data_IF_359455830046
#
_entry.id   IF_359455830046
#
_cell.length_a   1.000
_cell.length_b   1.000
_cell.length_c   1.000
_cell.angle_alpha   90.00
_cell.angle_beta   90.00
_cell.angle_gamma   90.00
#
_symmetry.space_group_name_H-M   'P 1'
#
loop_
_entity.id
_entity.type
_entity.pdbx_description
1 polymer ?
2 non-polymer ?
3 non-polymer ?
4 water ?
#
# COMPACT_ATOMS: atom_id res chain seq x y z
N UNK A 1 12.88 -2.80 21.25
CA UNK A 1 12.08 -2.39 20.04
C UNK A 1 13.05 -2.08 18.90
N UNK A 2 13.77 -3.11 18.42
CA UNK A 2 14.73 -3.03 17.28
C UNK A 2 13.96 -3.19 15.96
N UNK A 3 14.67 -3.17 14.82
CA UNK A 3 14.08 -3.22 13.46
C UNK A 3 14.65 -4.41 12.68
N UNK A 4 13.83 -4.98 11.79
CA UNK A 4 14.21 -6.00 10.78
C UNK A 4 14.00 -5.40 9.39
N UNK A 5 15.05 -5.28 8.59
CA UNK A 5 14.97 -4.55 7.30
C UNK A 5 14.97 -5.54 6.11
N UNK A 6 13.86 -5.56 5.36
CA UNK A 6 13.67 -6.40 4.15
C UNK A 6 13.67 -5.53 2.89
N UNK A 7 14.21 -6.02 1.75
CA UNK A 7 13.96 -5.37 0.44
C UNK A 7 12.47 -5.20 0.16
N UNK A 8 12.04 -4.12 -0.50
CA UNK A 8 10.59 -3.89 -0.76
C UNK A 8 10.08 -4.91 -1.78
N UNK A 9 10.94 -5.42 -2.69
CA UNK A 9 10.46 -6.33 -3.77
C UNK A 9 11.60 -7.16 -4.37
N UNK A 10 11.23 -8.29 -4.96
CA UNK A 10 12.15 -9.18 -5.73
C UNK A 10 11.30 -9.82 -6.84
N UNK A 11 11.94 -10.22 -7.92
CA UNK A 11 11.27 -10.89 -9.05
C UNK A 11 12.23 -11.89 -9.66
N UNK A 12 11.65 -12.91 -10.27
CA UNK A 12 12.38 -13.89 -11.10
C UNK A 12 11.37 -14.60 -11.98
N UNK A 13 11.86 -15.36 -12.95
CA UNK A 13 11.01 -16.14 -13.87
C UNK A 13 10.77 -17.53 -13.30
N UNK A 14 9.72 -18.25 -13.77
CA UNK A 14 9.42 -19.60 -13.30
C UNK A 14 10.64 -20.52 -13.41
N UNK A 15 10.84 -21.36 -12.38
CA UNK A 15 11.93 -22.36 -12.28
C UNK A 15 13.20 -21.78 -11.68
N UNK A 16 13.30 -20.47 -11.44
CA UNK A 16 14.57 -19.90 -10.96
C UNK A 16 14.57 -19.89 -9.43
N UNK A 17 15.69 -19.45 -8.86
CA UNK A 17 15.88 -19.30 -7.40
C UNK A 17 15.87 -17.81 -7.03
N UNK A 18 15.20 -17.47 -5.93
CA UNK A 18 15.25 -16.09 -5.41
C UNK A 18 15.48 -16.12 -3.89
N UNK A 19 16.11 -15.09 -3.37
CA UNK A 19 16.46 -14.98 -1.94
C UNK A 19 15.93 -13.65 -1.45
N UNK A 20 15.30 -13.66 -0.28
CA UNK A 20 14.75 -12.48 0.44
C UNK A 20 15.51 -12.38 1.77
N UNK A 21 16.17 -11.25 1.98
CA UNK A 21 16.94 -10.96 3.22
C UNK A 21 16.09 -10.20 4.25
N UNK A 22 16.59 -10.21 5.47
CA UNK A 22 15.94 -9.69 6.69
C UNK A 22 17.07 -9.36 7.67
N UNK A 23 17.53 -8.10 7.67
CA UNK A 23 18.71 -7.66 8.46
C UNK A 23 18.23 -7.11 9.80
N UNK A 24 18.83 -7.60 10.89
CA UNK A 24 18.48 -7.14 12.25
C UNK A 24 19.20 -5.80 12.36
N UNK A 25 18.63 -4.81 13.06
CA UNK A 25 19.18 -3.44 13.16
C UNK A 25 20.17 -3.48 14.33
N UNK A 26 19.70 -3.18 15.54
CA UNK A 26 20.57 -3.34 16.73
C UNK A 26 20.08 -4.56 17.51
N UNK A 27 20.89 -5.61 17.48
CA UNK A 27 20.76 -6.86 18.22
C UNK A 27 21.65 -7.93 17.61
N UNK A 28 21.49 -9.18 18.04
CA UNK A 28 22.29 -10.33 17.56
C UNK A 28 21.34 -11.35 16.89
N UNK A 29 21.45 -11.57 15.58
CA UNK A 29 20.41 -12.31 14.79
C UNK A 29 20.22 -13.71 15.40
N UNK A 30 21.29 -14.42 15.78
CA UNK A 30 21.16 -15.80 16.29
C UNK A 30 20.72 -15.76 17.75
N UNK A 31 20.58 -14.58 18.34
CA UNK A 31 20.07 -14.41 19.74
C UNK A 31 18.61 -14.88 19.84
N UNK A 32 17.78 -14.72 18.79
CA UNK A 32 16.32 -15.06 18.86
C UNK A 32 15.84 -15.68 17.55
N UNK A 33 14.69 -16.36 17.58
CA UNK A 33 14.17 -17.20 16.47
C UNK A 33 13.44 -16.34 15.43
N UNK A 34 13.70 -16.61 14.14
CA UNK A 34 13.04 -15.89 13.01
C UNK A 34 12.01 -16.79 12.33
N UNK A 35 10.80 -16.25 12.11
CA UNK A 35 9.70 -16.87 11.35
C UNK A 35 9.57 -16.16 9.99
N UNK A 36 8.96 -16.84 9.01
CA UNK A 36 8.67 -16.26 7.67
C UNK A 36 7.22 -16.59 7.32
N UNK A 37 6.46 -15.58 6.94
CA UNK A 37 5.04 -15.73 6.56
C UNK A 37 4.89 -15.32 5.10
N UNK A 38 4.17 -16.14 4.36
CA UNK A 38 3.73 -15.93 2.97
C UNK A 38 2.32 -15.36 3.04
N UNK A 39 2.01 -14.30 2.29
CA UNK A 39 0.61 -13.86 2.07
C UNK A 39 0.36 -13.66 0.57
N UNK A 40 -0.35 -14.59 -0.07
CA UNK A 40 -0.79 -14.39 -1.48
C UNK A 40 -1.83 -13.28 -1.51
N UNK A 41 -1.92 -12.54 -2.65
CA UNK A 41 -2.91 -11.47 -2.78
C UNK A 41 -4.31 -12.02 -2.47
N UNK A 42 -5.01 -11.36 -1.54
CA UNK A 42 -6.41 -11.69 -1.17
C UNK A 42 -6.51 -12.93 -0.27
N UNK A 43 -5.41 -13.37 0.35
CA UNK A 43 -5.33 -14.61 1.17
C UNK A 43 -4.90 -14.28 2.61
N UNK A 44 -5.10 -15.26 3.48
CA UNK A 44 -4.61 -15.29 4.86
C UNK A 44 -3.12 -15.61 4.83
N UNK A 45 -2.35 -15.12 5.82
CA UNK A 45 -0.96 -15.51 5.94
C UNK A 45 -0.82 -17.00 6.24
N UNK A 46 0.34 -17.54 5.89
CA UNK A 46 0.72 -18.97 6.01
C UNK A 46 2.18 -19.01 6.45
N UNK A 47 2.48 -19.74 7.51
CA UNK A 47 3.87 -19.97 7.94
C UNK A 47 4.54 -20.89 6.93
N UNK A 48 5.66 -20.44 6.35
CA UNK A 48 6.54 -21.29 5.51
C UNK A 48 7.83 -21.64 6.26
N UNK A 49 8.29 -20.83 7.22
CA UNK A 49 9.47 -21.14 8.07
C UNK A 49 9.20 -20.69 9.51
N UNK A 50 9.60 -21.51 10.49
CA UNK A 50 9.67 -21.11 11.92
C UNK A 50 11.02 -21.55 12.49
N UNK A 51 11.47 -20.90 13.56
CA UNK A 51 12.73 -21.22 14.29
C UNK A 51 13.87 -21.26 13.28
N UNK A 52 13.91 -20.26 12.39
CA UNK A 52 15.05 -19.93 11.50
C UNK A 52 15.02 -20.83 10.25
N UNK A 53 14.80 -22.13 10.42
CA UNK A 53 14.92 -23.06 9.28
C UNK A 53 13.95 -24.25 9.35
N UNK A 54 12.96 -24.26 10.24
CA UNK A 54 12.00 -25.39 10.33
C UNK A 54 10.85 -25.18 9.38
N UNK A 55 10.52 -26.18 8.55
CA UNK A 55 9.37 -26.14 7.64
C UNK A 55 8.17 -26.83 8.28
N UNK A 56 6.99 -26.16 8.38
CA UNK A 56 5.77 -26.85 8.77
C UNK A 56 5.44 -27.94 7.77
N UNK A 57 4.71 -28.94 8.22
CA UNK A 57 4.31 -30.06 7.34
C UNK A 57 3.50 -29.48 6.18
N UNK A 58 3.67 -30.01 4.98
CA UNK A 58 2.97 -29.50 3.79
C UNK A 58 3.69 -28.33 3.13
N UNK A 59 4.76 -27.80 3.72
CA UNK A 59 5.58 -26.75 3.05
C UNK A 59 6.72 -27.44 2.29
N UNK A 60 6.82 -27.27 0.96
CA UNK A 60 7.81 -28.01 0.18
C UNK A 60 9.26 -27.59 0.46
N UNK A 61 10.11 -28.56 0.22
CA UNK A 61 11.59 -28.51 0.34
C UNK A 61 12.18 -27.31 -0.40
N UNK A 62 11.50 -26.74 -1.38
CA UNK A 62 12.03 -25.59 -2.16
C UNK A 62 12.13 -24.33 -1.30
N UNK A 63 11.40 -24.24 -0.18
CA UNK A 63 11.48 -23.13 0.80
C UNK A 63 12.56 -23.44 1.82
N UNK A 64 13.55 -22.56 1.98
CA UNK A 64 14.65 -22.80 2.95
C UNK A 64 14.98 -21.52 3.71
N UNK A 65 15.00 -21.61 5.04
CA UNK A 65 15.42 -20.48 5.90
C UNK A 65 16.85 -20.67 6.34
N UNK A 66 17.58 -19.57 6.52
CA UNK A 66 18.99 -19.63 6.97
C UNK A 66 19.29 -18.38 7.79
N UNK A 67 20.44 -18.40 8.46
CA UNK A 67 20.91 -17.26 9.29
C UNK A 67 22.37 -16.99 8.89
N UNK A 68 22.71 -15.73 8.70
CA UNK A 68 24.10 -15.24 8.46
C UNK A 68 24.47 -14.38 9.66
N UNK A 69 25.37 -14.88 10.50
CA UNK A 69 25.75 -14.18 11.75
C UNK A 69 26.63 -12.98 11.38
N UNK A 70 27.62 -13.17 10.49
CA UNK A 70 28.59 -12.11 10.10
C UNK A 70 27.82 -10.90 9.54
N UNK A 71 26.79 -11.11 8.71
CA UNK A 71 25.93 -10.03 8.16
C UNK A 71 24.78 -9.65 9.11
N UNK A 72 24.62 -10.37 10.23
CA UNK A 72 23.50 -10.25 11.20
C UNK A 72 22.13 -10.24 10.48
N UNK A 73 21.88 -11.22 9.61
CA UNK A 73 20.60 -11.32 8.86
C UNK A 73 20.08 -12.76 8.79
N UNK A 74 18.76 -12.88 8.57
CA UNK A 74 18.00 -14.08 8.15
C UNK A 74 17.72 -14.01 6.64
N UNK A 75 17.62 -15.16 5.96
CA UNK A 75 17.17 -15.23 4.54
C UNK A 75 16.16 -16.36 4.34
N UNK A 76 15.17 -16.10 3.50
CA UNK A 76 14.29 -17.11 2.89
C UNK A 76 14.73 -17.30 1.44
N UNK A 77 15.10 -18.52 1.06
CA UNK A 77 15.51 -18.85 -0.32
C UNK A 77 14.45 -19.76 -0.89
N UNK A 78 13.88 -19.39 -2.04
CA UNK A 78 12.86 -20.22 -2.74
C UNK A 78 13.45 -20.68 -4.08
N UNK A 79 13.62 -22.01 -4.24
CA UNK A 79 14.13 -22.68 -5.47
C UNK A 79 12.97 -23.05 -6.34
N UNK A 80 13.22 -23.31 -7.62
CA UNK A 80 12.19 -23.85 -8.53
C UNK A 80 10.92 -23.03 -8.50
N UNK A 81 11.03 -21.69 -8.54
CA UNK A 81 9.85 -20.78 -8.50
C UNK A 81 8.68 -21.28 -9.34
N UNK A 82 7.51 -21.25 -8.74
CA UNK A 82 6.20 -21.47 -9.38
C UNK A 82 5.35 -20.21 -9.25
N UNK A 83 4.37 -20.06 -10.14
CA UNK A 83 3.48 -18.88 -10.20
C UNK A 83 2.76 -18.72 -8.85
N UNK A 84 2.42 -19.81 -8.16
CA UNK A 84 1.71 -19.73 -6.85
C UNK A 84 2.63 -19.12 -5.76
N UNK A 85 3.96 -19.03 -5.96
CA UNK A 85 4.91 -18.45 -4.97
C UNK A 85 4.79 -16.92 -4.92
N UNK A 86 4.12 -16.31 -5.90
CA UNK A 86 3.90 -14.85 -5.95
C UNK A 86 3.08 -14.39 -4.72
N UNK A 87 3.62 -13.50 -3.90
CA UNK A 87 3.05 -13.14 -2.59
C UNK A 87 3.92 -12.11 -1.90
N UNK A 88 3.45 -11.59 -0.76
CA UNK A 88 4.25 -10.81 0.21
C UNK A 88 4.84 -11.79 1.22
N UNK A 89 6.13 -11.63 1.53
CA UNK A 89 6.89 -12.44 2.50
C UNK A 89 7.36 -11.49 3.60
N UNK A 90 7.05 -11.81 4.86
CA UNK A 90 7.45 -11.06 6.07
C UNK A 90 8.28 -11.92 7.00
N UNK A 91 9.44 -11.43 7.46
CA UNK A 91 10.29 -12.03 8.53
C UNK A 91 9.78 -11.49 9.88
N UNK A 92 10.10 -12.17 10.97
CA UNK A 92 9.66 -11.78 12.35
C UNK A 92 10.56 -12.43 13.42
N UNK A 93 10.94 -11.66 14.46
CA UNK A 93 11.77 -12.13 15.61
C UNK A 93 11.32 -11.48 16.92
N UNK A 94 12.19 -11.53 17.94
CA UNK A 94 11.90 -11.21 19.36
C UNK A 94 13.10 -10.57 20.06
N UNK A 95 12.79 -9.75 21.05
CA UNK A 95 13.73 -9.13 22.02
C UNK A 95 13.56 -9.89 23.34
N UNK A 96 14.03 -9.32 24.44
CA UNK A 96 13.76 -9.82 25.81
C UNK A 96 12.24 -9.94 26.02
N UNK A 97 11.46 -8.95 25.57
CA UNK A 97 9.97 -8.92 25.66
C UNK A 97 9.31 -8.81 24.27
N UNK A 98 9.94 -8.08 23.32
CA UNK A 98 9.32 -7.45 22.12
C UNK A 98 9.25 -8.37 20.90
N UNK A 99 8.12 -8.33 20.19
CA UNK A 99 7.92 -8.91 18.83
C UNK A 99 8.18 -7.82 17.77
N UNK A 100 9.02 -8.11 16.78
CA UNK A 100 9.39 -7.15 15.69
C UNK A 100 9.11 -7.89 14.38
N UNK A 101 8.35 -7.26 13.47
CA UNK A 101 8.11 -7.67 12.07
C UNK A 101 8.96 -6.82 11.12
N UNK A 102 9.50 -7.46 10.07
CA UNK A 102 9.95 -6.78 8.84
C UNK A 102 8.78 -6.14 8.09
N UNK A 103 9.08 -5.21 7.17
CA UNK A 103 8.05 -4.43 6.48
C UNK A 103 7.45 -5.19 5.32
N UNK A 104 8.02 -6.34 4.95
CA UNK A 104 7.44 -7.17 3.88
C UNK A 104 8.25 -6.98 2.59
N UNK A 105 8.34 -8.05 1.81
CA UNK A 105 8.90 -8.06 0.45
C UNK A 105 7.89 -8.68 -0.52
N UNK A 106 7.49 -7.94 -1.55
CA UNK A 106 6.62 -8.45 -2.64
C UNK A 106 7.48 -9.27 -3.62
N UNK A 107 7.14 -10.54 -3.83
CA UNK A 107 7.81 -11.44 -4.81
C UNK A 107 6.89 -11.58 -6.02
N UNK A 108 7.34 -11.10 -7.18
CA UNK A 108 6.64 -11.26 -8.47
C UNK A 108 7.34 -12.38 -9.23
N UNK A 109 6.56 -13.34 -9.69
CA UNK A 109 7.03 -14.35 -10.66
C UNK A 109 6.73 -13.73 -12.02
N UNK A 110 7.76 -13.32 -12.76
CA UNK A 110 7.60 -12.41 -13.92
C UNK A 110 6.60 -13.00 -14.90
N UNK A 111 5.52 -12.26 -15.18
CA UNK A 111 4.50 -12.64 -16.16
C UNK A 111 4.65 -11.89 -17.47
N UNK A 112 5.62 -11.00 -17.55
CA UNK A 112 5.82 -10.10 -18.73
C UNK A 112 7.17 -9.45 -18.54
N UNK A 113 7.76 -8.83 -19.59
CA UNK A 113 9.04 -8.13 -19.43
C UNK A 113 8.98 -7.05 -18.35
N UNK A 114 10.09 -6.91 -17.62
CA UNK A 114 10.29 -5.76 -16.72
C UNK A 114 10.25 -4.44 -17.51
N UNK A 115 9.70 -3.39 -16.90
CA UNK A 115 9.62 -2.03 -17.48
C UNK A 115 9.83 -1.00 -16.38
N UNK A 116 10.78 -0.08 -16.51
CA UNK A 116 11.05 0.96 -15.48
C UNK A 116 9.97 2.04 -15.59
N UNK A 117 9.59 2.67 -14.46
CA UNK A 117 8.51 3.66 -14.46
C UNK A 117 8.90 4.97 -15.19
N UNK A 118 7.95 5.57 -15.88
CA UNK A 118 7.99 7.01 -16.23
C UNK A 118 7.52 7.82 -15.01
N UNK A 119 8.34 8.76 -14.56
CA UNK A 119 8.12 9.54 -13.30
C UNK A 119 8.05 11.01 -13.69
N UNK A 120 6.92 11.69 -13.40
CA UNK A 120 6.72 13.14 -13.68
C UNK A 120 6.23 13.84 -12.42
N UNK A 121 6.93 14.89 -12.01
CA UNK A 121 6.62 15.62 -10.76
C UNK A 121 6.04 16.96 -11.17
N UNK A 122 4.87 17.31 -10.63
CA UNK A 122 4.12 18.55 -10.97
C UNK A 122 4.13 19.51 -9.79
N UNK A 123 4.47 20.82 -10.01
CA UNK A 123 4.33 21.82 -8.95
C UNK A 123 2.87 22.21 -8.79
N UNK A 124 2.52 23.04 -7.79
CA UNK A 124 1.12 23.40 -7.55
C UNK A 124 0.49 24.14 -8.73
N UNK A 125 -0.79 23.88 -9.03
CA UNK A 125 -1.51 24.63 -10.08
C UNK A 125 -1.92 26.02 -9.53
N UNK A 126 -1.98 27.04 -10.37
CA UNK A 126 -2.44 28.41 -10.00
C UNK A 126 -3.79 28.31 -9.30
N UNK A 127 -4.71 27.51 -9.83
CA UNK A 127 -6.08 27.45 -9.26
C UNK A 127 -6.06 26.91 -7.81
N UNK A 128 -5.26 25.89 -7.48
CA UNK A 128 -5.36 25.29 -6.12
C UNK A 128 -4.71 26.29 -5.14
N UNK A 129 -3.69 27.02 -5.55
CA UNK A 129 -3.06 28.02 -4.67
C UNK A 129 -4.11 29.00 -4.15
N UNK A 130 -4.99 29.49 -5.01
CA UNK A 130 -6.06 30.48 -4.64
C UNK A 130 -7.04 29.81 -3.66
N UNK A 131 -7.06 28.47 -3.60
CA UNK A 131 -7.85 27.71 -2.62
C UNK A 131 -7.01 27.41 -1.36
N UNK A 132 -5.82 28.01 -1.21
CA UNK A 132 -4.88 27.76 -0.06
C UNK A 132 -4.40 26.29 -0.09
N UNK A 133 -4.12 25.73 -1.27
CA UNK A 133 -3.57 24.35 -1.41
C UNK A 133 -2.37 24.35 -2.34
N UNK A 134 -1.33 23.63 -1.93
CA UNK A 134 -0.08 23.51 -2.70
C UNK A 134 0.25 22.03 -2.87
N UNK A 135 -0.76 21.20 -3.08
CA UNK A 135 -0.58 19.76 -3.34
C UNK A 135 0.32 19.55 -4.56
N UNK A 136 1.39 18.78 -4.36
CA UNK A 136 2.29 18.29 -5.43
C UNK A 136 1.86 16.87 -5.87
N UNK A 137 1.92 16.56 -7.17
CA UNK A 137 1.59 15.21 -7.70
C UNK A 137 2.81 14.62 -8.41
N UNK A 138 3.09 13.38 -8.06
CA UNK A 138 4.16 12.55 -8.66
C UNK A 138 3.47 11.39 -9.41
N UNK A 139 3.40 11.48 -10.73
CA UNK A 139 2.81 10.47 -11.64
C UNK A 139 3.86 9.41 -12.00
N UNK A 140 3.52 8.15 -11.81
CA UNK A 140 4.41 6.96 -12.01
C UNK A 140 3.65 6.00 -12.92
N UNK A 141 4.05 5.88 -14.18
CA UNK A 141 3.30 5.05 -15.17
C UNK A 141 4.25 4.06 -15.86
N UNK A 142 3.66 3.07 -16.54
CA UNK A 142 4.32 2.22 -17.55
C UNK A 142 5.35 1.33 -16.84
N UNK A 143 5.07 0.78 -15.64
CA UNK A 143 6.06 -0.05 -14.91
C UNK A 143 5.59 -1.49 -14.73
N UNK A 144 6.56 -2.40 -14.64
CA UNK A 144 6.33 -3.82 -14.29
C UNK A 144 7.61 -4.37 -13.69
N UNK A 145 7.56 -5.16 -12.59
CA UNK A 145 6.35 -5.47 -11.81
C UNK A 145 5.62 -4.28 -11.16
N UNK A 146 4.41 -4.50 -10.64
CA UNK A 146 3.56 -3.44 -10.04
C UNK A 146 3.95 -3.00 -8.63
N UNK A 147 5.21 -3.19 -8.19
CA UNK A 147 5.66 -2.79 -6.82
C UNK A 147 6.59 -1.59 -6.91
N UNK A 148 6.27 -0.50 -6.19
CA UNK A 148 7.11 0.73 -6.07
C UNK A 148 7.06 1.21 -4.64
N UNK A 149 8.10 1.91 -4.22
CA UNK A 149 8.08 2.69 -2.97
C UNK A 149 8.42 4.13 -3.33
N UNK A 150 7.72 5.06 -2.68
CA UNK A 150 7.86 6.51 -2.92
C UNK A 150 8.33 7.19 -1.62
N UNK A 151 9.32 8.05 -1.72
CA UNK A 151 9.77 8.88 -0.56
C UNK A 151 9.84 10.35 -0.98
N UNK A 152 9.31 11.26 -0.16
CA UNK A 152 9.31 12.71 -0.49
C UNK A 152 10.37 13.41 0.36
N UNK A 153 11.07 14.40 -0.21
CA UNK A 153 12.00 15.30 0.52
C UNK A 153 11.47 16.75 0.50
N UNK A 154 11.45 17.42 1.66
CA UNK A 154 11.40 18.89 1.78
C UNK A 154 12.84 19.41 1.92
N UNK A 155 13.33 20.11 0.89
CA UNK A 155 14.78 20.42 0.67
C UNK A 155 15.42 19.03 0.61
N UNK A 156 16.05 18.56 1.69
CA UNK A 156 16.72 17.23 1.72
C UNK A 156 16.37 16.47 3.00
N UNK A 157 15.43 16.97 3.82
CA UNK A 157 14.85 16.22 4.96
C UNK A 157 13.71 15.34 4.47
N UNK A 158 13.67 14.06 4.86
CA UNK A 158 12.48 13.24 4.65
C UNK A 158 11.22 13.95 5.14
N UNK A 159 10.15 13.89 4.34
CA UNK A 159 8.79 14.40 4.70
C UNK A 159 8.01 13.19 5.18
N UNK A 160 7.39 13.26 6.35
CA UNK A 160 6.57 12.15 6.90
C UNK A 160 5.11 12.43 6.57
N UNK A 161 4.59 13.56 7.05
CA UNK A 161 3.16 13.90 7.02
C UNK A 161 2.76 14.38 5.61
N UNK A 162 1.51 14.11 5.25
CA UNK A 162 0.85 14.69 4.06
C UNK A 162 0.91 13.77 2.85
N UNK A 163 1.65 12.65 2.95
CA UNK A 163 1.89 11.76 1.77
C UNK A 163 0.75 10.76 1.65
N UNK A 164 0.18 10.68 0.45
CA UNK A 164 -0.67 9.54 0.01
C UNK A 164 -0.16 8.95 -1.30
N UNK A 165 -0.20 7.62 -1.44
CA UNK A 165 0.22 6.91 -2.68
C UNK A 165 -0.83 5.86 -3.03
N UNK A 166 -1.31 5.87 -4.27
CA UNK A 166 -2.36 4.95 -4.74
C UNK A 166 -1.77 3.55 -4.95
N UNK A 167 -2.64 2.57 -4.84
CA UNK A 167 -2.28 1.17 -5.17
C UNK A 167 -2.07 1.07 -6.67
N UNK A 168 -0.90 0.59 -7.13
CA UNK A 168 -0.68 0.48 -8.57
C UNK A 168 -1.82 -0.31 -9.26
N UNK A 169 -2.25 0.16 -10.42
CA UNK A 169 -3.31 -0.51 -11.21
C UNK A 169 -2.82 -0.73 -12.64
N UNK A 170 -3.24 -1.83 -13.24
CA UNK A 170 -2.93 -2.18 -14.63
C UNK A 170 -3.70 -1.27 -15.58
N UNK A 171 -3.02 -0.63 -16.53
CA UNK A 171 -3.64 0.31 -17.48
C UNK A 171 -3.84 -0.39 -18.85
N UNK A 172 -4.18 0.35 -19.89
CA UNK A 172 -4.63 -0.22 -21.19
C UNK A 172 -3.44 -0.90 -21.91
N UNK A 173 -2.19 -0.50 -21.62
CA UNK A 173 -0.98 -1.14 -22.20
C UNK A 173 -0.51 -2.33 -21.34
N UNK A 174 -1.28 -2.75 -20.34
CA UNK A 174 -0.96 -3.92 -19.49
C UNK A 174 0.24 -3.65 -18.56
N UNK A 175 0.69 -2.41 -18.43
CA UNK A 175 1.66 -2.01 -17.39
C UNK A 175 0.97 -1.18 -16.31
N UNK A 176 1.63 -1.02 -15.18
CA UNK A 176 1.03 -0.36 -13.99
C UNK A 176 1.25 1.16 -13.99
N UNK A 177 0.30 1.88 -13.37
CA UNK A 177 0.37 3.32 -13.03
C UNK A 177 -0.10 3.56 -11.59
N UNK A 178 0.48 4.59 -10.98
CA UNK A 178 0.10 5.08 -9.65
C UNK A 178 0.50 6.55 -9.55
N UNK A 179 -0.04 7.25 -8.58
CA UNK A 179 0.40 8.62 -8.27
C UNK A 179 0.58 8.73 -6.75
N UNK A 180 1.54 9.53 -6.35
CA UNK A 180 1.76 9.93 -4.96
C UNK A 180 1.48 11.42 -4.93
N UNK A 181 0.73 11.91 -3.93
CA UNK A 181 0.55 13.37 -3.73
C UNK A 181 0.90 13.77 -2.29
N UNK A 182 1.53 14.95 -2.17
CA UNK A 182 1.97 15.58 -0.90
C UNK A 182 1.15 16.85 -0.71
N UNK A 183 0.26 16.86 0.29
CA UNK A 183 -0.74 17.93 0.52
C UNK A 183 -0.12 19.10 1.30
N UNK A 184 0.71 19.92 0.67
CA UNK A 184 1.31 21.13 1.29
C UNK A 184 0.28 22.25 1.32
N UNK A 185 0.32 23.09 2.36
CA UNK A 185 -0.19 24.48 2.34
C UNK A 185 0.74 25.35 1.52
N UNK A 186 0.24 26.43 0.90
CA UNK A 186 1.10 27.38 0.19
C UNK A 186 2.27 27.90 1.07
N UNK A 187 2.02 28.15 2.36
CA UNK A 187 3.09 28.65 3.28
C UNK A 187 4.23 27.61 3.31
N UNK A 188 3.93 26.31 3.43
CA UNK A 188 4.97 25.24 3.49
C UNK A 188 5.74 25.19 2.18
N UNK A 189 5.04 25.33 1.04
CA UNK A 189 5.63 25.22 -0.33
C UNK A 189 6.61 26.38 -0.57
N UNK A 190 6.22 27.61 -0.22
CA UNK A 190 7.10 28.81 -0.38
C UNK A 190 8.27 28.73 0.61
N UNK A 191 8.06 28.12 1.78
CA UNK A 191 9.04 28.16 2.90
C UNK A 191 10.26 27.26 2.63
N UNK A 192 10.40 26.64 1.45
CA UNK A 192 11.51 25.70 1.14
C UNK A 192 12.06 26.06 -0.24
N UNK A 193 13.28 25.63 -0.57
CA UNK A 193 13.91 25.93 -1.88
C UNK A 193 13.43 24.94 -2.96
N UNK A 194 13.01 23.73 -2.57
CA UNK A 194 12.61 22.64 -3.50
C UNK A 194 11.94 21.50 -2.72
N UNK A 195 11.19 20.67 -3.43
CA UNK A 195 10.61 19.40 -2.93
C UNK A 195 10.88 18.34 -3.97
N UNK A 196 11.09 17.09 -3.51
CA UNK A 196 11.58 15.96 -4.34
C UNK A 196 10.74 14.72 -4.04
N UNK A 197 10.43 13.96 -5.10
CA UNK A 197 9.74 12.64 -5.11
C UNK A 197 10.76 11.62 -5.58
N UNK A 198 11.07 10.64 -4.73
CA UNK A 198 11.96 9.51 -5.06
C UNK A 198 11.13 8.24 -5.24
N UNK A 199 11.29 7.59 -6.38
CA UNK A 199 10.56 6.36 -6.74
C UNK A 199 11.57 5.22 -6.89
N UNK A 200 11.45 4.20 -6.04
CA UNK A 200 12.28 2.97 -6.12
C UNK A 200 11.45 1.85 -6.77
N UNK A 201 11.98 1.24 -7.82
CA UNK A 201 11.36 0.09 -8.53
C UNK A 201 12.47 -0.91 -8.83
N UNK A 202 12.32 -2.16 -8.39
CA UNK A 202 13.33 -3.22 -8.59
C UNK A 202 14.69 -2.70 -8.10
N UNK A 203 14.71 -2.04 -6.93
CA UNK A 203 15.92 -1.57 -6.24
C UNK A 203 16.65 -0.42 -6.95
N UNK A 204 16.23 -0.06 -8.18
CA UNK A 204 16.65 1.16 -8.93
C UNK A 204 15.79 2.34 -8.49
N UNK A 205 16.42 3.46 -8.10
CA UNK A 205 15.78 4.66 -7.49
C UNK A 205 15.95 5.85 -8.44
N UNK A 206 14.83 6.47 -8.83
CA UNK A 206 14.75 7.73 -9.63
C UNK A 206 14.28 8.86 -8.70
N UNK A 207 14.69 10.09 -8.97
CA UNK A 207 14.35 11.29 -8.15
C UNK A 207 14.03 12.45 -9.10
N UNK A 208 12.92 13.15 -8.85
CA UNK A 208 12.55 14.39 -9.59
C UNK A 208 12.38 15.52 -8.57
N UNK A 209 12.71 16.76 -8.95
CA UNK A 209 12.62 17.92 -8.03
C UNK A 209 11.83 19.07 -8.68
N UNK A 210 10.97 19.73 -7.92
CA UNK A 210 10.35 21.02 -8.33
C UNK A 210 10.65 22.08 -7.27
N UNK A 211 10.54 23.36 -7.66
CA UNK A 211 10.86 24.54 -6.85
C UNK A 211 9.83 25.64 -7.13
N UNK A 212 9.51 26.49 -6.13
CA UNK A 212 8.69 27.69 -6.35
C UNK A 212 9.27 28.62 -7.43
N UNK A 213 10.61 28.66 -7.54
CA UNK A 213 11.41 29.46 -8.51
C UNK A 213 12.04 28.53 -9.58
N UNK A 214 11.46 28.43 -10.78
CA UNK A 214 11.98 27.54 -11.86
C UNK A 214 11.69 28.13 -13.25
N UNK A 215 11.57 29.47 -13.36
CA UNK A 215 11.47 30.23 -14.65
C UNK A 215 12.28 31.53 -14.56
N UNK B 1 -1.64 -30.48 14.55
CA UNK B 1 -1.89 -29.76 13.27
C UNK B 1 -3.29 -29.10 13.28
N UNK B 2 -3.67 -28.38 14.35
CA UNK B 2 -5.02 -27.75 14.51
C UNK B 2 -5.20 -26.54 13.58
N UNK B 3 -6.46 -26.18 13.34
CA UNK B 3 -6.82 -25.01 12.51
C UNK B 3 -7.63 -24.00 13.36
N UNK B 4 -7.67 -22.74 12.91
CA UNK B 4 -8.44 -21.68 13.56
C UNK B 4 -9.51 -21.21 12.58
N UNK B 5 -10.76 -21.23 13.00
CA UNK B 5 -11.90 -20.97 12.10
C UNK B 5 -12.53 -19.64 12.52
N UNK B 6 -12.49 -18.66 11.62
CA UNK B 6 -13.20 -17.37 11.84
C UNK B 6 -14.21 -17.17 10.70
N UNK B 7 -15.28 -16.39 10.93
CA UNK B 7 -16.18 -16.03 9.85
C UNK B 7 -15.41 -15.33 8.73
N UNK B 8 -15.82 -15.58 7.48
CA UNK B 8 -15.24 -14.93 6.28
C UNK B 8 -15.57 -13.43 6.28
N UNK B 9 -16.72 -13.06 6.84
CA UNK B 9 -17.18 -11.65 6.79
C UNK B 9 -18.17 -11.36 7.94
N UNK B 10 -18.24 -10.11 8.32
CA UNK B 10 -19.20 -9.55 9.30
C UNK B 10 -19.40 -8.08 8.95
N UNK B 11 -20.58 -7.54 9.22
CA UNK B 11 -21.02 -6.15 8.91
C UNK B 11 -21.67 -5.58 10.17
N UNK B 12 -21.49 -4.29 10.39
CA UNK B 12 -22.13 -3.56 11.49
C UNK B 12 -22.11 -2.07 11.15
N UNK B 13 -22.97 -1.28 11.79
CA UNK B 13 -23.10 0.17 11.57
C UNK B 13 -22.31 0.91 12.65
N UNK B 14 -21.96 2.19 12.42
CA UNK B 14 -21.15 2.96 13.36
C UNK B 14 -21.70 3.01 14.78
N UNK B 15 -20.82 3.18 15.76
CA UNK B 15 -21.18 3.26 17.19
C UNK B 15 -21.62 1.93 17.76
N UNK B 16 -21.90 0.91 16.94
CA UNK B 16 -22.34 -0.40 17.45
C UNK B 16 -21.14 -1.24 17.89
N UNK B 17 -21.40 -2.38 18.53
CA UNK B 17 -20.37 -3.35 18.96
C UNK B 17 -20.37 -4.50 17.97
N UNK B 18 -19.19 -4.94 17.53
CA UNK B 18 -19.07 -6.16 16.67
C UNK B 18 -18.15 -7.13 17.39
N UNK B 19 -18.43 -8.41 17.20
CA UNK B 19 -17.61 -9.51 17.76
C UNK B 19 -17.18 -10.47 16.65
N UNK B 20 -15.92 -10.83 16.66
CA UNK B 20 -15.28 -11.77 15.69
C UNK B 20 -14.73 -12.96 16.48
N UNK B 21 -15.20 -14.16 16.20
CA UNK B 21 -14.79 -15.41 16.90
C UNK B 21 -13.71 -16.14 16.10
N UNK B 22 -12.98 -16.96 16.83
CA UNK B 22 -11.81 -17.71 16.32
C UNK B 22 -11.81 -19.06 17.03
N UNK B 23 -12.36 -20.10 16.39
CA UNK B 23 -12.57 -21.43 17.01
C UNK B 23 -11.38 -22.36 16.70
N UNK B 24 -10.74 -22.93 17.74
CA UNK B 24 -9.63 -23.90 17.62
C UNK B 24 -10.22 -25.30 17.38
N UNK B 25 -9.74 -26.03 16.36
CA UNK B 25 -10.37 -27.27 15.85
C UNK B 25 -10.01 -28.44 16.78
N UNK B 26 -8.82 -28.44 17.33
CA UNK B 26 -8.27 -29.53 18.17
C UNK B 26 -7.33 -28.92 19.22
N UNK B 27 -7.29 -29.51 20.40
CA UNK B 27 -6.60 -28.95 21.57
C UNK B 27 -7.39 -27.80 22.17
N UNK B 28 -6.99 -27.40 23.39
CA UNK B 28 -7.68 -26.37 24.18
C UNK B 28 -7.21 -24.98 23.75
N UNK B 29 -8.15 -24.07 23.54
CA UNK B 29 -7.87 -22.66 23.18
C UNK B 29 -6.88 -22.07 24.19
N UNK B 30 -6.97 -22.46 25.48
CA UNK B 30 -6.17 -21.81 26.55
C UNK B 30 -4.78 -22.45 26.69
N UNK B 31 -4.39 -23.42 25.87
CA UNK B 31 -3.03 -24.03 25.93
C UNK B 31 -1.97 -23.12 25.28
N UNK B 32 -2.36 -22.14 24.45
CA UNK B 32 -1.40 -21.25 23.75
C UNK B 32 -2.01 -19.86 23.60
N UNK B 33 -1.17 -18.83 23.60
CA UNK B 33 -1.64 -17.44 23.45
C UNK B 33 -2.25 -17.18 22.08
N UNK B 34 -3.25 -16.30 22.03
CA UNK B 34 -3.92 -15.83 20.78
C UNK B 34 -3.59 -14.35 20.53
N UNK B 35 -3.19 -14.03 19.30
CA UNK B 35 -2.90 -12.66 18.83
C UNK B 35 -3.99 -12.31 17.81
N UNK B 36 -4.28 -11.02 17.66
CA UNK B 36 -5.20 -10.49 16.62
C UNK B 36 -4.46 -9.43 15.81
N UNK B 37 -4.59 -9.51 14.48
CA UNK B 37 -3.95 -8.56 13.54
C UNK B 37 -5.03 -7.88 12.71
N UNK B 38 -4.85 -6.60 12.43
CA UNK B 38 -5.72 -5.80 11.54
C UNK B 38 -4.91 -5.51 10.27
N UNK B 39 -5.53 -5.58 9.11
CA UNK B 39 -4.83 -5.33 7.82
C UNK B 39 -5.77 -4.57 6.91
N UNK B 40 -5.34 -3.39 6.50
CA UNK B 40 -6.02 -2.60 5.43
C UNK B 40 -5.38 -2.99 4.11
N UNK B 41 -6.15 -3.36 3.06
CA UNK B 41 -5.54 -3.81 1.80
C UNK B 41 -4.57 -2.77 1.22
N UNK B 42 -3.47 -3.27 0.63
CA UNK B 42 -2.35 -2.45 0.15
C UNK B 42 -1.31 -2.26 1.24
N UNK B 43 -1.71 -2.34 2.52
CA UNK B 43 -0.82 -2.07 3.68
C UNK B 43 -0.41 -3.38 4.34
N UNK B 44 0.68 -3.35 5.09
CA UNK B 44 1.06 -4.46 5.99
C UNK B 44 0.09 -4.48 7.18
N UNK B 45 0.01 -5.61 7.91
CA UNK B 45 -0.83 -5.72 9.09
C UNK B 45 -0.24 -4.99 10.29
N UNK B 46 -1.09 -4.78 11.29
CA UNK B 46 -0.78 -4.17 12.61
C UNK B 46 -1.26 -5.15 13.70
N UNK B 47 -0.52 -5.28 14.81
CA UNK B 47 -0.97 -6.09 15.98
C UNK B 47 -1.98 -5.28 16.79
N UNK B 48 -3.18 -5.80 17.04
CA UNK B 48 -4.17 -5.06 17.89
C UNK B 48 -4.36 -5.76 19.26
N UNK B 49 -4.15 -7.06 19.35
CA UNK B 49 -4.13 -7.83 20.63
C UNK B 49 -2.98 -8.83 20.57
N UNK B 50 -2.26 -8.99 21.69
CA UNK B 50 -1.35 -10.12 21.94
C UNK B 50 -1.70 -10.74 23.31
N UNK B 51 -1.25 -11.96 23.55
CA UNK B 51 -1.45 -12.72 24.81
C UNK B 51 -2.93 -12.71 25.22
N UNK B 52 -3.84 -12.97 24.29
CA UNK B 52 -5.30 -13.11 24.48
C UNK B 52 -5.99 -11.74 24.62
N UNK B 53 -5.44 -10.80 25.40
CA UNK B 53 -6.20 -9.59 25.78
C UNK B 53 -5.33 -8.34 26.03
N UNK B 54 -4.05 -8.35 25.66
CA UNK B 54 -3.12 -7.19 25.87
C UNK B 54 -3.15 -6.31 24.61
N UNK B 55 -3.27 -4.99 24.78
CA UNK B 55 -3.30 -4.01 23.66
C UNK B 55 -1.95 -3.32 23.58
N UNK B 56 -1.28 -3.34 22.40
CA UNK B 56 -0.09 -2.53 22.19
C UNK B 56 -0.46 -1.06 22.35
N UNK B 57 0.50 -0.17 22.59
CA UNK B 57 0.25 1.30 22.59
C UNK B 57 -0.14 1.76 21.20
N UNK B 58 -1.01 2.76 21.15
CA UNK B 58 -1.56 3.32 19.90
C UNK B 58 -2.76 2.55 19.43
N UNK B 59 -3.11 1.43 20.10
CA UNK B 59 -4.34 0.67 19.73
C UNK B 59 -5.47 1.22 20.58
N UNK B 60 -6.55 1.73 19.95
CA UNK B 60 -7.69 2.23 20.70
C UNK B 60 -8.20 1.20 21.73
N UNK B 61 -8.62 1.68 22.89
CA UNK B 61 -9.15 0.81 23.98
C UNK B 61 -10.51 0.25 23.59
N UNK B 62 -11.09 0.68 22.46
CA UNK B 62 -12.34 0.11 21.88
C UNK B 62 -12.11 -1.34 21.43
N UNK B 63 -10.85 -1.77 21.27
CA UNK B 63 -10.47 -3.13 20.84
C UNK B 63 -10.23 -4.01 22.08
N UNK B 64 -10.92 -5.14 22.20
CA UNK B 64 -10.76 -6.05 23.36
C UNK B 64 -10.75 -7.51 22.92
N UNK B 65 -9.81 -8.27 23.48
CA UNK B 65 -9.67 -9.70 23.22
C UNK B 65 -10.19 -10.47 24.41
N UNK B 66 -10.68 -11.68 24.19
CA UNK B 66 -11.13 -12.56 25.29
C UNK B 66 -11.02 -13.99 24.83
N UNK B 67 -11.13 -14.91 25.78
CA UNK B 67 -11.13 -16.40 25.58
C UNK B 67 -12.41 -16.95 26.20
N UNK B 68 -13.02 -17.91 25.51
CA UNK B 68 -14.20 -18.66 26.02
C UNK B 68 -13.83 -20.14 25.95
N UNK B 69 -13.37 -20.71 27.07
CA UNK B 69 -12.78 -22.07 27.13
C UNK B 69 -13.79 -23.13 26.73
N UNK B 70 -15.09 -22.85 26.91
CA UNK B 70 -16.19 -23.84 26.75
C UNK B 70 -16.58 -23.97 25.28
N UNK B 71 -16.71 -22.85 24.55
CA UNK B 71 -16.92 -22.81 23.08
C UNK B 71 -15.58 -22.99 22.34
N UNK B 72 -14.50 -23.14 23.11
CA UNK B 72 -13.10 -23.38 22.68
C UNK B 72 -12.62 -22.35 21.65
N UNK B 73 -12.92 -21.09 21.93
CA UNK B 73 -12.72 -19.96 20.99
C UNK B 73 -12.10 -18.76 21.70
N UNK B 74 -11.56 -17.88 20.86
CA UNK B 74 -11.08 -16.53 21.17
C UNK B 74 -12.00 -15.55 20.44
N UNK B 75 -12.16 -14.34 20.97
CA UNK B 75 -12.97 -13.29 20.33
C UNK B 75 -12.27 -11.93 20.38
N UNK B 76 -12.35 -11.21 19.27
CA UNK B 76 -12.05 -9.78 19.19
C UNK B 76 -13.37 -9.03 19.23
N UNK B 77 -13.52 -8.13 20.19
CA UNK B 77 -14.77 -7.31 20.33
C UNK B 77 -14.39 -5.86 20.11
N UNK B 78 -14.99 -5.25 19.09
CA UNK B 78 -14.75 -3.83 18.73
C UNK B 78 -16.02 -3.08 19.05
N UNK B 79 -15.92 -2.18 20.02
CA UNK B 79 -17.05 -1.35 20.50
C UNK B 79 -16.93 0.06 19.90
N UNK B 80 -18.04 0.80 19.90
CA UNK B 80 -18.05 2.17 19.36
C UNK B 80 -17.52 2.18 17.94
N UNK B 81 -17.97 1.22 17.14
CA UNK B 81 -17.39 0.92 15.81
C UNK B 81 -17.28 2.21 15.00
N UNK B 82 -16.11 2.45 14.40
CA UNK B 82 -15.78 3.63 13.54
C UNK B 82 -15.42 3.15 12.14
N UNK B 83 -15.56 4.04 11.15
CA UNK B 83 -15.32 3.77 9.70
C UNK B 83 -13.89 3.22 9.47
N UNK B 84 -12.89 3.81 10.11
CA UNK B 84 -11.48 3.38 9.98
C UNK B 84 -11.26 1.95 10.51
N UNK B 85 -12.22 1.33 11.20
CA UNK B 85 -12.09 -0.08 11.65
C UNK B 85 -12.35 -1.05 10.49
N UNK B 86 -12.85 -0.57 9.35
CA UNK B 86 -13.06 -1.42 8.14
C UNK B 86 -11.70 -1.98 7.68
N UNK B 87 -11.55 -3.30 7.64
CA UNK B 87 -10.24 -3.97 7.54
C UNK B 87 -10.45 -5.47 7.61
N UNK B 88 -9.42 -6.23 7.27
CA UNK B 88 -9.33 -7.69 7.53
C UNK B 88 -8.71 -7.91 8.92
N UNK B 89 -9.25 -8.86 9.68
CA UNK B 89 -8.78 -9.26 11.03
C UNK B 89 -8.45 -10.75 10.98
N UNK B 90 -7.24 -11.10 11.43
CA UNK B 90 -6.73 -12.49 11.55
C UNK B 90 -6.44 -12.80 13.02
N UNK B 91 -6.92 -13.93 13.49
CA UNK B 91 -6.39 -14.49 14.76
C UNK B 91 -5.18 -15.36 14.43
N UNK B 92 -4.37 -15.66 15.43
CA UNK B 92 -3.11 -16.39 15.29
C UNK B 92 -2.81 -17.06 16.63
N UNK B 93 -2.42 -18.34 16.60
CA UNK B 93 -1.87 -19.04 17.78
C UNK B 93 -0.71 -19.95 17.36
N UNK B 94 -0.35 -20.91 18.22
CA UNK B 94 0.91 -21.70 18.16
C UNK B 94 0.60 -23.20 18.27
N UNK B 95 1.39 -24.03 17.58
CA UNK B 95 1.23 -25.50 17.47
C UNK B 95 2.49 -26.18 18.03
N UNK B 96 3.48 -25.38 18.46
CA UNK B 96 4.85 -25.76 18.89
C UNK B 96 5.62 -26.17 17.63
N UNK B 97 4.98 -27.00 16.82
CA UNK B 97 5.35 -27.38 15.43
C UNK B 97 4.91 -26.35 14.35
N UNK B 98 4.34 -25.19 14.73
CA UNK B 98 3.86 -24.18 13.75
C UNK B 98 3.25 -22.93 14.42
N UNK B 99 3.26 -21.83 13.67
CA UNK B 99 2.41 -20.62 13.88
C UNK B 99 1.20 -20.75 12.95
N UNK B 100 0.01 -20.70 13.54
CA UNK B 100 -1.28 -20.99 12.88
C UNK B 100 -2.09 -19.69 12.81
N UNK B 101 -2.61 -19.37 11.64
CA UNK B 101 -3.45 -18.19 11.39
C UNK B 101 -4.87 -18.69 11.10
N UNK B 102 -5.86 -17.94 11.57
CA UNK B 102 -7.23 -17.98 11.04
C UNK B 102 -7.27 -17.54 9.59
N UNK B 103 -8.42 -17.78 8.95
CA UNK B 103 -8.70 -17.56 7.53
C UNK B 103 -9.01 -16.11 7.25
N UNK B 104 -9.21 -15.29 8.29
CA UNK B 104 -9.43 -13.86 8.14
C UNK B 104 -10.91 -13.53 8.07
N UNK B 105 -11.29 -12.45 8.72
CA UNK B 105 -12.66 -11.87 8.74
C UNK B 105 -12.57 -10.48 8.14
N UNK B 106 -13.22 -10.26 7.02
CA UNK B 106 -13.42 -8.92 6.42
C UNK B 106 -14.58 -8.24 7.14
N UNK B 107 -14.28 -7.17 7.86
CA UNK B 107 -15.30 -6.37 8.59
C UNK B 107 -15.74 -5.20 7.70
N UNK B 108 -17.03 -5.11 7.38
CA UNK B 108 -17.63 -3.99 6.63
C UNK B 108 -18.35 -3.05 7.60
N UNK B 109 -18.00 -1.77 7.56
CA UNK B 109 -18.73 -0.74 8.33
C UNK B 109 -19.80 -0.16 7.39
N UNK B 110 -21.06 -0.34 7.78
CA UNK B 110 -22.24 0.09 6.97
C UNK B 110 -22.43 1.61 7.08
N UNK B 111 -23.12 2.18 6.09
CA UNK B 111 -23.68 3.53 6.14
C UNK B 111 -22.63 4.61 6.14
N UNK B 112 -21.52 4.42 5.42
CA UNK B 112 -20.51 5.49 5.22
C UNK B 112 -21.14 6.56 4.32
N UNK B 113 -20.96 7.86 4.62
CA UNK B 113 -21.61 8.91 3.83
C UNK B 113 -20.94 9.18 2.48
N UNK B 114 -21.75 9.48 1.46
CA UNK B 114 -21.21 9.98 0.16
C UNK B 114 -20.29 11.14 0.52
N UNK B 115 -19.23 11.31 -0.25
CA UNK B 115 -18.28 12.44 -0.20
C UNK B 115 -17.86 12.75 -1.64
N UNK B 116 -18.09 13.99 -2.08
CA UNK B 116 -17.73 14.48 -3.43
C UNK B 116 -16.20 14.58 -3.55
N UNK B 117 -15.63 14.32 -4.73
CA UNK B 117 -14.18 14.37 -4.91
C UNK B 117 -13.64 15.80 -4.95
N UNK B 118 -12.44 15.99 -4.41
CA UNK B 118 -11.56 17.15 -4.69
C UNK B 118 -10.77 16.88 -5.98
N UNK B 119 -10.88 17.79 -6.96
CA UNK B 119 -10.31 17.63 -8.32
C UNK B 119 -9.29 18.74 -8.57
N UNK B 120 -8.03 18.37 -8.80
CA UNK B 120 -6.95 19.30 -9.17
C UNK B 120 -6.33 18.89 -10.50
N UNK B 121 -6.33 19.81 -11.47
CA UNK B 121 -5.80 19.61 -12.85
C UNK B 121 -4.46 20.34 -12.96
N UNK B 122 -3.40 19.61 -13.33
CA UNK B 122 -2.01 20.09 -13.49
C UNK B 122 -1.67 20.16 -14.98
N UNK B 123 -1.21 21.34 -15.47
CA UNK B 123 -0.69 21.47 -16.83
C UNK B 123 0.70 20.85 -16.92
N UNK B 124 1.28 20.69 -18.12
CA UNK B 124 2.60 20.07 -18.25
C UNK B 124 3.64 20.84 -17.43
N UNK B 125 4.55 20.12 -16.78
CA UNK B 125 5.73 20.74 -16.11
C UNK B 125 6.71 21.19 -17.19
N UNK B 126 7.56 22.17 -16.85
CA UNK B 126 8.61 22.75 -17.72
C UNK B 126 9.63 21.66 -18.07
N UNK B 127 9.97 20.81 -17.11
CA UNK B 127 11.01 19.77 -17.26
C UNK B 127 10.51 18.74 -18.28
N UNK B 128 9.25 18.30 -18.22
CA UNK B 128 8.77 17.26 -19.19
C UNK B 128 8.68 17.90 -20.58
N UNK B 129 8.22 19.15 -20.69
CA UNK B 129 8.20 19.83 -22.03
C UNK B 129 9.61 19.84 -22.61
N UNK B 130 10.64 20.06 -21.79
CA UNK B 130 12.05 20.11 -22.26
C UNK B 130 12.48 18.72 -22.75
N UNK B 131 11.86 17.65 -22.23
CA UNK B 131 12.08 16.27 -22.69
C UNK B 131 11.01 15.87 -23.70
N UNK B 132 10.31 16.84 -24.29
CA UNK B 132 9.38 16.61 -25.42
C UNK B 132 8.15 15.79 -24.98
N UNK B 133 7.61 16.02 -23.78
CA UNK B 133 6.36 15.38 -23.31
C UNK B 133 5.41 16.42 -22.72
N UNK B 134 4.11 16.26 -22.89
CA UNK B 134 3.12 17.26 -22.41
C UNK B 134 1.99 16.55 -21.66
N UNK B 135 2.33 15.60 -20.79
CA UNK B 135 1.33 14.85 -19.99
C UNK B 135 0.65 15.80 -19.01
N UNK B 136 -0.69 15.79 -19.00
CA UNK B 136 -1.55 16.44 -17.97
C UNK B 136 -1.99 15.38 -16.93
N UNK B 137 -2.04 15.75 -15.66
CA UNK B 137 -2.61 14.90 -14.59
C UNK B 137 -3.80 15.63 -13.95
N UNK B 138 -4.88 14.89 -13.72
CA UNK B 138 -6.12 15.27 -12.98
C UNK B 138 -6.18 14.42 -11.71
N UNK B 139 -5.83 15.01 -10.56
CA UNK B 139 -5.80 14.28 -9.27
C UNK B 139 -7.18 14.34 -8.65
N UNK B 140 -7.74 13.17 -8.34
CA UNK B 140 -9.12 13.06 -7.82
C UNK B 140 -9.02 12.41 -6.45
N UNK B 141 -9.41 13.10 -5.38
CA UNK B 141 -9.23 12.56 -3.99
C UNK B 141 -10.46 12.80 -3.12
N UNK B 142 -10.53 12.05 -2.02
CA UNK B 142 -11.47 12.21 -0.88
C UNK B 142 -12.88 11.89 -1.35
N UNK B 143 -13.08 10.90 -2.21
CA UNK B 143 -14.45 10.57 -2.65
C UNK B 143 -14.87 9.24 -2.03
N UNK B 144 -16.19 9.14 -1.82
CA UNK B 144 -16.85 7.90 -1.37
C UNK B 144 -18.26 7.92 -1.93
N UNK B 145 -18.78 6.82 -2.53
CA UNK B 145 -18.06 5.58 -2.75
C UNK B 145 -17.02 5.67 -3.87
N UNK B 146 -16.35 4.55 -4.13
CA UNK B 146 -15.03 4.45 -4.78
C UNK B 146 -15.10 4.29 -6.28
N UNK B 147 -16.03 4.96 -6.96
CA UNK B 147 -16.23 4.90 -8.42
C UNK B 147 -16.42 6.32 -8.97
N UNK B 148 -15.71 6.65 -10.06
CA UNK B 148 -15.87 7.93 -10.83
C UNK B 148 -15.85 7.59 -12.31
N UNK B 149 -16.28 8.52 -13.15
CA UNK B 149 -15.98 8.47 -14.60
C UNK B 149 -15.40 9.82 -15.02
N UNK B 150 -14.39 9.77 -15.86
CA UNK B 150 -13.59 10.96 -16.25
C UNK B 150 -13.75 11.13 -17.75
N UNK B 151 -13.99 12.35 -18.20
CA UNK B 151 -13.95 12.72 -19.64
C UNK B 151 -13.08 13.95 -19.77
N UNK B 152 -12.25 14.00 -20.83
CA UNK B 152 -11.33 15.09 -21.12
C UNK B 152 -11.82 15.84 -22.37
N UNK B 153 -11.53 17.13 -22.42
CA UNK B 153 -11.91 18.04 -23.53
C UNK B 153 -10.65 18.74 -24.00
N UNK B 154 -10.51 18.87 -25.32
CA UNK B 154 -9.51 19.71 -26.00
C UNK B 154 -10.26 20.92 -26.57
N UNK B 155 -10.03 22.11 -26.00
CA UNK B 155 -10.95 23.25 -26.22
C UNK B 155 -12.31 22.77 -25.71
N UNK B 156 -13.35 22.78 -26.54
CA UNK B 156 -14.68 22.28 -26.13
C UNK B 156 -14.97 20.86 -26.67
N UNK B 157 -14.09 20.20 -27.39
CA UNK B 157 -14.41 18.91 -28.08
C UNK B 157 -13.91 17.71 -27.24
N UNK B 158 -14.59 16.56 -27.30
CA UNK B 158 -14.13 15.34 -26.63
C UNK B 158 -12.74 14.84 -27.04
N UNK B 159 -11.91 14.49 -26.07
CA UNK B 159 -10.62 13.76 -26.29
C UNK B 159 -10.94 12.26 -26.37
N UNK B 160 -10.51 11.60 -27.44
CA UNK B 160 -10.83 10.16 -27.67
C UNK B 160 -9.57 9.29 -27.59
N UNK B 161 -8.37 9.86 -27.49
CA UNK B 161 -7.09 9.13 -27.45
C UNK B 161 -6.23 9.60 -26.27
N UNK B 162 -5.44 8.71 -25.68
CA UNK B 162 -4.34 9.04 -24.78
C UNK B 162 -4.75 9.22 -23.32
N UNK B 163 -5.98 8.87 -22.94
CA UNK B 163 -6.50 8.95 -21.54
C UNK B 163 -6.26 7.60 -20.86
N UNK B 164 -5.80 7.66 -19.61
CA UNK B 164 -5.69 6.51 -18.69
C UNK B 164 -6.23 7.00 -17.35
N UNK B 165 -7.03 6.19 -16.67
CA UNK B 165 -7.42 6.52 -15.28
C UNK B 165 -7.06 5.35 -14.34
N UNK B 166 -6.46 5.63 -13.20
CA UNK B 166 -6.06 4.55 -12.25
C UNK B 166 -7.32 4.01 -11.56
N UNK B 167 -7.27 2.77 -11.09
CA UNK B 167 -8.36 2.17 -10.29
C UNK B 167 -8.36 2.84 -8.92
N UNK B 168 -9.50 3.41 -8.49
CA UNK B 168 -9.55 4.10 -7.19
C UNK B 168 -9.03 3.21 -6.07
N UNK B 169 -8.24 3.77 -5.17
CA UNK B 169 -7.73 3.03 -4.00
C UNK B 169 -8.05 3.82 -2.73
N UNK B 170 -8.43 3.12 -1.66
CA UNK B 170 -8.79 3.72 -0.35
C UNK B 170 -7.51 4.25 0.32
N UNK B 171 -7.51 5.53 0.73
CA UNK B 171 -6.32 6.19 1.33
C UNK B 171 -6.50 6.25 2.86
N UNK B 172 -5.59 6.91 3.58
CA UNK B 172 -5.51 6.82 5.07
C UNK B 172 -6.78 7.39 5.70
N UNK B 173 -7.46 8.32 5.02
CA UNK B 173 -8.72 8.96 5.49
C UNK B 173 -9.95 8.13 5.11
N UNK B 174 -9.79 6.85 4.77
CA UNK B 174 -10.89 5.91 4.39
C UNK B 174 -11.72 6.44 3.20
N UNK B 175 -11.27 7.47 2.50
CA UNK B 175 -11.89 7.86 1.21
C UNK B 175 -10.96 7.48 0.06
N UNK B 176 -11.45 7.52 -1.18
CA UNK B 176 -10.75 6.97 -2.35
C UNK B 176 -9.93 8.06 -3.07
N UNK B 177 -8.90 7.62 -3.80
CA UNK B 177 -8.06 8.48 -4.64
C UNK B 177 -7.72 7.77 -5.95
N UNK B 178 -7.58 8.57 -7.00
CA UNK B 178 -7.27 8.15 -8.39
C UNK B 178 -6.70 9.36 -9.12
N UNK B 179 -5.93 9.07 -10.17
CA UNK B 179 -5.41 10.06 -11.14
C UNK B 179 -5.89 9.66 -12.53
N UNK B 180 -6.26 10.66 -13.34
CA UNK B 180 -6.44 10.50 -14.79
C UNK B 180 -5.32 11.32 -15.43
N UNK B 181 -4.60 10.72 -16.38
CA UNK B 181 -3.48 11.40 -17.07
C UNK B 181 -3.68 11.29 -18.58
N UNK B 182 -3.44 12.41 -19.26
CA UNK B 182 -3.62 12.55 -20.73
C UNK B 182 -2.22 12.79 -21.32
N UNK B 183 -1.75 11.80 -22.07
CA UNK B 183 -0.38 11.78 -22.65
C UNK B 183 -0.34 12.56 -23.96
N UNK B 184 -0.11 13.87 -23.91
CA UNK B 184 -0.11 14.72 -25.13
C UNK B 184 1.34 14.92 -25.60
N UNK B 185 1.50 15.19 -26.89
CA UNK B 185 2.77 15.76 -27.44
C UNK B 185 2.80 17.24 -27.14
N UNK B 186 3.98 17.87 -27.06
CA UNK B 186 4.07 19.33 -26.89
C UNK B 186 3.24 20.11 -27.93
N UNK B 187 3.20 19.59 -29.16
CA UNK B 187 2.50 20.18 -30.31
C UNK B 187 0.99 20.17 -30.04
N UNK B 188 0.43 19.05 -29.57
CA UNK B 188 -1.01 18.94 -29.25
C UNK B 188 -1.37 20.00 -28.19
N UNK B 189 -0.60 20.08 -27.10
CA UNK B 189 -0.82 20.98 -25.95
C UNK B 189 -0.84 22.45 -26.41
N UNK B 190 0.18 22.87 -27.16
CA UNK B 190 0.32 24.28 -27.61
C UNK B 190 -0.70 24.63 -28.70
N UNK B 191 -1.27 23.68 -29.42
CA UNK B 191 -2.17 23.96 -30.57
C UNK B 191 -3.61 24.20 -30.10
N UNK B 192 -3.91 24.05 -28.83
CA UNK B 192 -5.29 24.24 -28.30
C UNK B 192 -5.27 25.42 -27.36
N UNK B 193 -6.42 26.05 -27.15
CA UNK B 193 -6.51 27.17 -26.16
C UNK B 193 -6.46 26.62 -24.73
N UNK B 194 -7.04 25.44 -24.49
CA UNK B 194 -7.11 24.82 -23.14
C UNK B 194 -7.42 23.33 -23.25
N UNK B 195 -7.18 22.59 -22.16
CA UNK B 195 -7.74 21.25 -21.93
C UNK B 195 -8.51 21.25 -20.62
N UNK B 196 -9.53 20.39 -20.53
CA UNK B 196 -10.40 20.24 -19.34
C UNK B 196 -10.51 18.76 -18.99
N UNK B 197 -10.55 18.53 -17.68
CA UNK B 197 -10.86 17.24 -17.04
C UNK B 197 -12.23 17.35 -16.37
N UNK B 198 -13.16 16.47 -16.71
CA UNK B 198 -14.55 16.46 -16.16
C UNK B 198 -14.77 15.16 -15.37
N UNK B 199 -15.02 15.29 -14.07
CA UNK B 199 -15.17 14.15 -13.14
C UNK B 199 -16.62 14.05 -12.68
N UNK B 200 -17.22 12.91 -12.96
CA UNK B 200 -18.60 12.57 -12.51
C UNK B 200 -18.52 11.58 -11.36
N UNK B 201 -19.24 11.87 -10.29
CA UNK B 201 -19.41 11.04 -9.07
C UNK B 201 -20.83 11.19 -8.54
N UNK B 202 -21.57 10.08 -8.44
CA UNK B 202 -22.95 10.05 -7.90
C UNK B 202 -23.78 11.16 -8.56
N UNK B 203 -23.65 11.35 -9.88
CA UNK B 203 -24.52 12.26 -10.65
C UNK B 203 -23.97 13.68 -10.77
N UNK B 204 -23.15 14.14 -9.82
CA UNK B 204 -22.55 15.51 -9.85
C UNK B 204 -21.27 15.47 -10.67
N UNK B 205 -21.10 16.44 -11.58
CA UNK B 205 -19.89 16.62 -12.41
C UNK B 205 -19.14 17.87 -11.92
N UNK B 206 -17.82 17.75 -11.80
CA UNK B 206 -16.87 18.84 -11.52
C UNK B 206 -15.96 18.97 -12.76
N UNK B 207 -15.74 20.18 -13.21
CA UNK B 207 -14.88 20.42 -14.39
C UNK B 207 -13.78 21.43 -14.04
N UNK B 208 -12.54 21.11 -14.43
CA UNK B 208 -11.36 21.98 -14.27
C UNK B 208 -10.69 22.16 -15.64
N UNK B 209 -10.06 23.31 -15.85
CA UNK B 209 -9.53 23.76 -17.15
C UNK B 209 -8.14 24.35 -16.94
N UNK B 210 -7.16 23.99 -17.77
CA UNK B 210 -5.81 24.61 -17.79
C UNK B 210 -5.44 24.99 -19.21
N UNK B 211 -4.58 25.98 -19.33
CA UNK B 211 -4.16 26.60 -20.60
C UNK B 211 -2.66 26.79 -20.60
N UNK B 212 -2.01 26.72 -21.79
CA UNK B 212 -0.58 27.01 -21.92
C UNK B 212 -0.29 28.36 -21.26
N UNK B 213 0.77 28.49 -20.45
CA UNK B 213 1.12 29.76 -19.74
C UNK B 213 2.50 30.23 -20.21
N UNK B 214 2.65 31.56 -20.29
CA UNK B 214 3.65 32.24 -21.18
C UNK B 214 4.92 32.54 -20.37
N UNK B 215 5.55 31.50 -19.80
CA UNK B 215 6.97 31.48 -19.34
C UNK B 215 7.82 30.83 -20.44
#
# INVERSE_FOLDING_TARGET
NFMLNQPHSVSESPGKTVTISCTRSSGNIDSNYVQWYQQRPGSAPITVIYEDNQRPSGVPDRFAGSIDRSSNSASLTISGLKTEDEADYYCQSYDARNVVFGGGTRLTVLGQPKAAPSVTLFPPSSEELQANKATLVCLISDFYPGAVTVAWKADSSPVKAGVETTTPSKQSNNKYAASSYLSLTPEQWKSHKSYSCQVTHEGSTVEKTVAPTEC
NFMLNQPHSVSESPGKTVTISCTRSSGNIDSNYVQWYQQRPGSAPITVIYEDNQRPSGVPDRFAGSIDRSSNSASLTISGLKTEDEADYYCQSYDARNVVFGGGTRLTVLGQPKAAPSVTLFPPSSEELQANKATLVCLISDFYPGAVTVAWKADSSPVKAGVETTTPSKQSNNKYAASSYLSLTPEQWKSHKSYSCQVTHEGSTVEKTVAPTEC
#
